data_IF_800700331455
#
_entry.id   IF_800700331455
#
_cell.length_a   1.000
_cell.length_b   1.000
_cell.length_c   1.000
_cell.angle_alpha   90.00
_cell.angle_beta   90.00
_cell.angle_gamma   90.00
#
_symmetry.space_group_name_H-M   'P 1'
#
loop_
_entity.id
_entity.type
_entity.pdbx_description
1 polymer ?
#
# COMPACT_ATOMS: atom_id res chain seq x y z
N UNK A 1 10.43 25.86 -52.15
CA UNK A 1 10.31 24.30 -52.58
C UNK A 1 9.34 23.87 -51.17
N UNK A 2 8.07 23.01 -51.36
CA UNK A 2 7.29 22.89 -50.33
C UNK A 2 7.29 21.38 -50.16
N UNK A 3 7.71 20.78 -49.00
CA UNK A 3 7.89 19.40 -48.50
C UNK A 3 6.01 18.84 -48.01
N UNK A 4 5.82 17.91 -48.49
CA UNK A 4 4.76 17.14 -48.62
C UNK A 4 4.86 16.24 -47.20
N UNK A 5 4.39 16.51 -45.57
CA UNK A 5 4.03 14.79 -44.78
C UNK A 5 3.70 14.04 -45.45
N UNK A 6 3.64 12.94 -45.05
CA UNK A 6 3.01 11.79 -45.53
C UNK A 6 2.33 11.88 -44.14
N UNK A 7 0.72 11.24 -44.18
CA UNK A 7 0.10 10.97 -42.96
C UNK A 7 0.60 10.00 -42.10
N UNK A 8 0.35 9.93 -40.87
CA UNK A 8 0.87 8.80 -39.69
C UNK A 8 -0.45 7.78 -40.45
N UNK A 9 0.12 6.58 -40.61
CA UNK A 9 -1.10 4.99 -40.69
C UNK A 9 -1.27 4.60 -39.27
N UNK A 10 -0.28 5.06 -38.65
CA UNK A 10 -0.65 4.59 -36.90
C UNK A 10 -2.23 5.14 -36.23
N UNK A 11 -2.98 4.57 -35.79
CA UNK A 11 -4.33 4.80 -35.04
C UNK A 11 -3.72 5.23 -33.48
N UNK A 12 -3.85 6.50 -33.59
CA UNK A 12 -3.84 7.32 -32.17
C UNK A 12 -5.20 6.32 -31.05
N UNK A 13 -4.83 5.95 -30.20
CA UNK A 13 -5.61 5.18 -29.68
C UNK A 13 -5.90 6.44 -28.57
N UNK A 14 -7.06 6.65 -28.97
CA UNK A 14 -7.70 7.57 -27.15
C UNK A 14 -8.12 7.07 -26.04
N UNK A 15 -7.53 7.04 -25.50
CA UNK A 15 -7.34 6.26 -23.97
C UNK A 15 -8.78 6.87 -23.10
N UNK A 16 -9.18 7.82 -24.07
CA UNK A 16 -10.40 9.02 -22.94
C UNK A 16 -11.63 8.41 -22.24
N UNK A 17 -11.70 7.22 -22.36
CA UNK A 17 -12.36 6.43 -21.49
C UNK A 17 -12.05 5.65 -20.24
N UNK A 18 -10.99 5.51 -19.73
CA UNK A 18 -10.59 4.86 -18.35
C UNK A 18 -11.66 5.30 -17.39
N UNK A 19 -12.97 4.83 -16.95
CA UNK A 19 -13.40 5.50 -16.06
C UNK A 19 -12.53 5.09 -15.02
N UNK A 20 -12.66 6.30 -13.70
CA UNK A 20 -11.64 5.99 -12.55
C UNK A 20 -11.78 4.86 -11.86
N UNK A 21 -11.08 3.53 -11.96
CA UNK A 21 -11.47 2.80 -11.36
C UNK A 21 -11.14 2.88 -9.86
N UNK A 22 -12.17 2.83 -9.10
CA UNK A 22 -12.22 3.28 -8.11
C UNK A 22 -10.85 2.83 -7.07
N UNK A 23 -10.04 3.32 -6.28
CA UNK A 23 -8.61 3.39 -6.22
C UNK A 23 -8.74 3.10 -4.73
N UNK A 24 -9.79 3.34 -3.60
CA UNK A 24 -10.12 2.99 -2.39
C UNK A 24 -10.46 1.80 -2.32
N UNK A 25 -9.26 0.46 -3.37
CA UNK A 25 -9.80 -0.78 -2.60
C UNK A 25 -8.42 -1.88 -3.24
N UNK A 26 -7.24 -0.37 -3.39
CA UNK A 26 -5.59 -1.20 -4.37
C UNK A 26 -4.78 -0.93 -2.91
N UNK A 27 -5.00 -2.54 -2.54
CA UNK A 27 -4.00 -2.80 -1.09
C UNK A 27 -2.40 -1.90 -1.69
N UNK A 28 -1.68 -1.56 -0.89
CA UNK A 28 -0.76 -0.49 -0.68
C UNK A 28 0.45 -1.53 -0.91
N UNK A 29 1.31 -1.77 -1.97
CA UNK A 29 1.99 -3.05 -2.04
C UNK A 29 3.43 -2.48 -2.35
N UNK A 30 4.52 -3.40 -2.30
CA UNK A 30 5.87 -2.89 -2.91
C UNK A 30 6.34 -1.79 -2.08
N UNK A 31 7.09 -0.70 -3.08
CA UNK A 31 7.84 0.16 -1.88
C UNK A 31 7.02 1.04 -1.13
N UNK A 32 5.89 1.46 -1.39
CA UNK A 32 4.57 2.30 -0.64
C UNK A 32 4.36 1.48 0.60
N UNK A 33 4.55 0.07 0.25
CA UNK A 33 4.16 -0.87 1.63
C UNK A 33 5.24 -0.56 2.75
N UNK A 34 6.35 -0.94 2.01
CA UNK A 34 7.91 -0.99 2.48
C UNK A 34 8.06 0.46 3.58
N UNK A 35 7.51 1.59 2.78
CA UNK A 35 7.67 3.14 3.46
C UNK A 35 7.02 3.38 4.28
N UNK A 36 5.68 2.42 4.29
CA UNK A 36 4.81 2.72 5.55
C UNK A 36 5.03 2.11 6.75
N UNK A 37 5.55 0.61 6.75
CA UNK A 37 6.12 -0.02 7.40
C UNK A 37 7.08 0.58 8.28
N UNK A 38 7.88 1.59 7.85
CA UNK A 38 9.12 1.84 8.20
C UNK A 38 8.88 3.28 9.03
N UNK A 39 7.94 3.69 8.03
CA UNK A 39 7.24 4.95 9.12
C UNK A 39 6.76 4.64 10.34
N UNK A 40 5.52 3.88 10.29
CA UNK A 40 5.10 3.21 11.62
C UNK A 40 5.78 2.60 12.65
N UNK A 41 7.21 1.98 12.54
CA UNK A 41 7.34 1.32 13.17
C UNK A 41 8.72 2.53 13.71
N UNK A 42 9.42 3.21 12.93
CA UNK A 42 9.73 4.44 13.26
C UNK A 42 9.55 5.50 14.45
N UNK A 43 8.00 5.72 14.29
CA UNK A 43 7.41 6.27 15.13
C UNK A 43 6.64 5.43 16.44
N UNK A 44 6.49 4.43 16.42
CA UNK A 44 6.03 3.64 17.61
C UNK A 44 6.73 2.31 16.79
N UNK A 45 8.15 1.67 17.82
CA UNK A 45 8.36 0.36 17.28
C UNK A 45 7.98 -1.25 18.22
N UNK A 46 6.76 -0.27 18.64
CA UNK A 46 6.35 -1.61 19.89
C UNK A 46 5.06 -2.25 19.07
N UNK A 47 4.98 -3.62 19.50
CA UNK A 47 4.10 -4.37 19.40
C UNK A 47 2.63 -4.15 20.03
N UNK A 48 1.53 -3.73 19.54
CA UNK A 48 -0.07 -3.56 20.16
C UNK A 48 -0.08 -4.05 21.55
N UNK A 49 0.33 -5.06 21.69
CA UNK A 49 0.55 -6.36 22.88
C UNK A 49 1.47 -6.27 23.61
N UNK A 50 2.63 -6.74 22.97
CA UNK A 50 4.16 -6.50 23.23
C UNK A 50 5.00 -5.57 23.42
N UNK A 51 6.30 -5.85 23.27
CA UNK A 51 7.56 -5.23 23.77
C UNK A 51 7.99 -4.89 21.90
N UNK A 52 8.69 -3.98 22.43
CA UNK A 52 9.68 -3.66 20.82
C UNK A 52 9.76 -4.67 20.25
N UNK A 53 10.08 -4.95 18.80
CA UNK A 53 10.04 -5.50 17.28
C UNK A 53 11.00 -5.29 16.69
N UNK A 54 11.65 -6.17 15.94
CA UNK A 54 12.65 -5.96 15.22
C UNK A 54 12.03 -5.79 13.34
N UNK A 55 13.08 -4.14 13.14
CA UNK A 55 12.83 -4.41 11.95
C UNK A 55 13.95 -5.16 10.23
N UNK A 56 13.21 -5.55 9.54
CA UNK A 56 11.89 -5.43 8.89
C UNK A 56 10.85 -6.67 9.17
N UNK A 57 11.75 -7.47 9.89
CA UNK A 57 11.03 -9.27 9.60
C UNK A 57 10.22 -9.29 11.01
N UNK A 58 10.33 -8.75 12.24
CA UNK A 58 9.69 -8.60 13.24
C UNK A 58 8.10 -8.31 13.89
N UNK A 59 7.97 -7.82 12.43
CA UNK A 59 6.32 -7.72 12.50
C UNK A 59 5.38 -7.70 11.44
N UNK A 60 3.93 -7.85 11.49
CA UNK A 60 3.22 -7.01 10.51
C UNK A 60 2.07 -6.00 10.83
N UNK A 61 2.09 -5.18 9.41
CA UNK A 61 1.53 -4.26 9.84
C UNK A 61 -0.42 -4.39 9.31
N UNK A 62 -0.83 -4.46 10.40
CA UNK A 62 -2.52 -5.11 10.26
C UNK A 62 -3.23 -3.84 10.40
N UNK A 63 -4.67 -3.87 9.93
CA UNK A 63 -5.67 -3.04 10.93
C UNK A 63 -6.31 -3.61 11.70
N UNK A 64 -6.50 -2.51 13.00
CA UNK A 64 -7.36 -2.25 14.06
C UNK A 64 -8.46 -2.51 13.80
N UNK A 65 -9.21 -2.02 12.74
CA UNK A 65 -10.63 -2.83 12.00
C UNK A 65 -10.65 -3.05 10.52
N UNK A 66 -10.57 -4.26 10.68
CA UNK A 66 -10.53 -5.17 9.55
C UNK A 66 -11.12 -4.48 8.04
N UNK A 67 -10.49 -4.25 7.17
CA UNK A 67 -11.32 -3.65 5.62
C UNK A 67 -12.42 -4.07 5.15
N UNK A 68 -12.37 -5.61 5.20
CA UNK A 68 -13.87 -6.20 5.38
C UNK A 68 -15.42 -5.71 6.27
N UNK A 69 -14.53 -4.97 7.22
CA UNK A 69 -15.47 -4.07 8.54
C UNK A 69 -15.74 -3.54 8.04
N UNK A 70 -15.53 -2.42 7.06
CA UNK A 70 -15.42 -0.73 7.13
C UNK A 70 -14.54 -0.50 7.71
N UNK A 71 -13.01 -0.87 7.97
CA UNK A 71 -12.02 0.14 8.56
C UNK A 71 -11.59 0.44 7.21
N UNK A 72 -11.11 1.92 7.67
CA UNK A 72 -9.93 2.34 6.61
C UNK A 72 -9.02 1.76 6.74
N UNK A 73 -8.22 2.09 5.09
CA UNK A 73 -6.48 1.82 4.94
C UNK A 73 -5.74 3.57 5.61
N UNK A 74 -5.54 3.50 6.77
CA UNK A 74 -4.63 4.97 6.79
C UNK A 74 -3.98 4.74 8.08
N UNK A 75 -3.20 5.27 8.19
CA UNK A 75 -2.39 5.08 9.32
C UNK A 75 -2.60 4.50 10.82
N UNK A 76 -3.69 5.73 11.16
CA UNK A 76 -4.05 5.20 12.65
C UNK A 76 -5.01 4.23 12.54
N UNK A 77 -5.52 3.65 11.83
CA UNK A 77 -6.12 2.31 11.48
C UNK A 77 -5.04 1.11 11.59
N UNK A 78 -3.55 1.24 11.79
CA UNK A 78 -2.93 0.22 11.46
C UNK A 78 -1.93 -0.12 12.76
N UNK A 79 -1.58 -1.28 13.46
CA UNK A 79 -0.69 -1.41 14.24
C UNK A 79 0.18 -2.10 13.69
N UNK A 80 1.34 -2.26 14.45
CA UNK A 80 2.17 -3.57 14.78
C UNK A 80 2.09 -4.75 15.30
N UNK A 81 2.18 -5.87 14.88
CA UNK A 81 1.71 -6.80 15.75
C UNK A 81 2.82 -7.79 15.32
N UNK A 82 3.69 -8.13 16.66
CA UNK A 82 4.73 -9.24 16.39
C UNK A 82 4.37 -10.74 15.74
N UNK A 83 5.40 -11.24 14.91
CA UNK A 83 5.52 -12.17 14.51
C UNK A 83 6.58 -13.23 15.29
N UNK A 84 6.44 -14.07 16.11
CA UNK A 84 6.82 -15.27 16.89
C UNK A 84 5.72 -16.12 17.35
N UNK A 85 6.36 -16.90 17.23
CA UNK A 85 5.51 -18.60 18.15
C UNK A 85 4.29 -18.43 18.77
N UNK A 86 4.69 -17.48 19.92
CA UNK A 86 3.31 -16.93 20.67
C UNK A 86 3.03 -15.75 20.11
N UNK A 87 3.53 -15.40 18.64
CA UNK A 87 2.92 -13.99 18.23
C UNK A 87 1.65 -13.74 18.40
N UNK A 88 1.18 -12.23 18.00
CA UNK A 88 -0.12 -11.16 18.08
C UNK A 88 -0.70 -11.79 16.42
N UNK A 89 0.38 -11.85 15.79
CA UNK A 89 0.09 -12.19 14.08
C UNK A 89 0.08 -13.43 13.82
N UNK A 90 -0.47 -14.29 13.51
CA UNK A 90 -0.72 -15.61 13.45
C UNK A 90 -0.92 -16.22 11.38
#
# INVERSE_FOLDING_TARGET
MKLNMLKPRLMILNNTAVKPYHVSNRRITGYQLQKRRLNIWKDNPHCAVWSLVDYPSGFELDHIIPLFKRGADTIENCQILCICEDGCHQ
#
